data_IF_670074594111
#
_entry.id   IF_670074594111
#
_cell.length_a   1.000
_cell.length_b   1.000
_cell.length_c   1.000
_cell.angle_alpha   90.00
_cell.angle_beta   90.00
_cell.angle_gamma   90.00
#
_symmetry.space_group_name_H-M   'P 1'
#
loop_
_entity.id
_entity.type
_entity.pdbx_description
1 polymer ?
#
# COMPACT_ATOMS: atom_id res chain seq x y z
N UNK A 1 8.42 8.06 -10.71
CA UNK A 1 9.66 6.99 -9.91
C UNK A 1 8.65 5.75 -8.89
N UNK A 2 9.31 4.71 -8.98
CA UNK A 2 8.74 4.02 -7.71
C UNK A 2 9.18 3.13 -7.01
N UNK A 3 8.27 3.22 -5.72
CA UNK A 3 8.67 2.64 -4.66
C UNK A 3 7.73 1.12 -4.47
N UNK A 4 8.45 0.32 -3.89
CA UNK A 4 8.06 -1.31 -3.52
C UNK A 4 8.08 -1.49 -2.26
N UNK A 5 7.53 -2.16 -1.35
CA UNK A 5 7.63 -2.81 -0.10
C UNK A 5 7.14 -3.79 0.14
N UNK A 6 7.59 -5.11 0.59
CA UNK A 6 7.26 -6.47 0.90
C UNK A 6 7.27 -6.80 2.16
N UNK A 7 6.69 -7.43 2.87
CA UNK A 7 6.96 -8.42 3.64
C UNK A 7 6.07 -10.00 3.31
N UNK A 8 6.55 -11.09 4.32
CA UNK A 8 6.46 -12.46 4.96
C UNK A 8 5.46 -12.69 6.01
N UNK A 9 4.66 -11.23 6.15
CA UNK A 9 3.82 -11.73 7.38
C UNK A 9 2.84 -12.01 7.54
N UNK A 10 1.93 -12.19 8.58
CA UNK A 10 0.22 -12.76 8.40
C UNK A 10 -0.84 -12.41 7.59
N UNK A 11 -0.33 -11.20 6.54
CA UNK A 11 -1.22 -10.14 5.66
C UNK A 11 -2.74 -10.19 6.39
N UNK A 12 -3.10 -9.95 5.72
CA UNK A 12 -5.06 -8.86 6.07
C UNK A 12 -5.59 -8.80 4.89
N UNK A 13 -7.02 -9.11 5.07
CA UNK A 13 -8.36 -8.72 4.03
C UNK A 13 -8.06 -6.92 3.71
N UNK A 14 -7.98 -6.48 2.69
CA UNK A 14 -7.31 -5.41 2.12
C UNK A 14 -8.77 -4.45 2.35
N UNK A 15 -9.83 -4.61 1.88
CA UNK A 15 -11.08 -4.45 1.71
C UNK A 15 -11.58 -4.37 3.37
N UNK A 16 -11.24 -4.90 4.61
CA UNK A 16 -12.14 -5.02 5.65
C UNK A 16 -10.83 -4.24 6.84
N UNK A 17 -9.68 -4.15 6.57
CA UNK A 17 -8.70 -3.04 7.26
C UNK A 17 -7.63 -2.31 6.46
N UNK A 18 -8.49 -0.68 6.94
CA UNK A 18 -7.64 0.08 6.45
C UNK A 18 -7.45 0.70 7.86
N UNK A 19 -5.95 0.91 8.46
CA UNK A 19 -5.99 2.24 9.19
C UNK A 19 -5.48 3.51 8.99
N UNK A 20 -5.22 4.05 9.68
CA UNK A 20 -4.65 5.64 9.28
C UNK A 20 -3.51 5.78 9.09
N UNK A 21 -2.54 4.69 8.78
CA UNK A 21 -1.09 4.65 8.37
C UNK A 21 -1.19 4.28 6.95
N UNK A 22 -2.00 3.38 6.18
CA UNK A 22 -2.60 3.08 4.85
C UNK A 22 -2.78 4.33 4.32
N UNK A 23 -4.25 4.89 5.24
CA UNK A 23 -4.82 6.12 4.04
C UNK A 23 -4.13 7.16 4.11
N UNK A 24 -3.56 7.64 5.06
CA UNK A 24 -2.07 8.42 5.42
C UNK A 24 -1.13 8.81 3.83
N UNK A 25 -0.86 6.93 3.96
CA UNK A 25 0.63 6.74 2.61
C UNK A 25 -0.41 7.24 1.33
N UNK A 26 -1.73 6.49 1.23
CA UNK A 26 -2.34 6.81 -0.04
C UNK A 26 -2.29 8.11 -0.36
N UNK A 27 -2.93 8.89 0.51
CA UNK A 27 -3.62 10.46 0.45
C UNK A 27 -2.26 11.20 0.07
N UNK A 28 -0.75 10.95 0.53
CA UNK A 28 0.10 11.66 0.22
C UNK A 28 0.71 11.30 -1.15
N UNK A 29 0.75 9.87 -1.58
CA UNK A 29 1.13 9.66 -2.95
C UNK A 29 -0.21 10.48 -3.82
N UNK A 30 -0.86 10.23 -3.74
CA UNK A 30 -2.82 10.72 -4.30
C UNK A 30 -2.00 12.20 -4.68
N UNK A 31 -1.77 12.95 -3.62
CA UNK A 31 -1.44 14.53 -3.34
C UNK A 31 -0.75 14.82 -4.21
N UNK A 32 0.57 13.94 -4.30
CA UNK A 32 1.89 14.49 -5.88
C UNK A 32 1.03 13.70 -6.96
N UNK A 33 0.10 13.65 -7.46
CA UNK A 33 -0.49 13.09 -8.87
C UNK A 33 0.31 11.25 -9.30
N UNK A 34 0.47 11.13 -7.80
CA UNK A 34 0.86 9.61 -7.68
C UNK A 34 -0.24 8.10 -7.80
N UNK A 35 0.28 7.05 -7.91
CA UNK A 35 -0.91 5.83 -8.04
C UNK A 35 -0.56 4.91 -6.65
N UNK A 36 -0.96 4.88 -5.81
CA UNK A 36 -1.28 3.71 -4.69
C UNK A 36 -1.65 2.23 -4.52
N UNK A 37 -0.84 1.27 -4.27
CA UNK A 37 -1.82 -0.34 -4.46
C UNK A 37 -1.28 -0.64 -3.22
N UNK A 38 -1.99 -1.49 -2.32
CA UNK A 38 -1.70 -2.48 -1.40
C UNK A 38 -1.95 -4.11 -1.85
N UNK A 39 -1.93 -4.80 -1.90
CA UNK A 39 -1.92 -5.84 -2.33
C UNK A 39 -1.69 -7.07 -0.99
N UNK A 40 -3.42 -7.66 -0.03
CA UNK A 40 -2.54 -8.76 1.25
C UNK A 40 -3.57 -9.27 1.42
N UNK A 41 -3.03 -10.86 1.70
CA UNK A 41 -4.28 -11.74 1.95
C UNK A 41 -3.60 -12.32 2.86
N UNK A 42 -4.74 -12.70 4.10
CA UNK A 42 -3.82 -13.65 4.91
C UNK A 42 -3.59 -14.87 4.80
N UNK A 43 -2.47 -14.98 5.41
CA UNK A 43 -1.24 -15.80 5.39
C UNK A 43 -0.09 -15.84 4.06
N UNK A 44 -0.23 -14.77 3.19
CA UNK A 44 0.17 -14.33 2.19
C UNK A 44 0.77 -12.84 2.31
N UNK A 45 1.29 -12.56 3.28
CA UNK A 45 2.24 -11.50 3.14
C UNK A 45 1.46 -10.28 2.84
N UNK A 46 2.22 -9.18 2.55
CA UNK A 46 1.87 -8.06 1.89
C UNK A 46 2.65 -7.01 1.06
N UNK A 47 2.08 -6.61 0.04
CA UNK A 47 2.76 -5.49 -0.79
C UNK A 47 2.46 -4.71 -0.66
N UNK A 48 3.09 -3.32 -0.59
CA UNK A 48 3.18 -1.89 -0.82
C UNK A 48 3.49 -1.05 -1.70
N UNK A 49 2.89 -0.57 -2.93
CA UNK A 49 3.20 0.16 -4.02
C UNK A 49 2.94 1.55 -3.96
N UNK A 50 3.78 2.19 -4.24
CA UNK A 50 3.76 3.51 -4.42
C UNK A 50 4.30 4.09 -6.10
N UNK A 51 4.06 4.78 -6.46
CA UNK A 51 4.17 5.13 -8.10
C UNK A 51 3.79 7.02 -8.36
N UNK A 52 5.01 7.75 -8.44
CA UNK A 52 4.95 8.92 -8.59
C UNK A 52 5.67 9.33 -9.74
N UNK A 53 4.87 10.20 -10.28
CA UNK A 53 5.50 11.27 -11.54
C UNK A 53 6.67 11.89 -11.52
N UNK A 54 7.56 11.69 -12.55
CA UNK A 54 8.89 12.54 -12.53
C UNK A 54 8.74 13.97 -12.54
#
# INVERSE_FOLDING_TARGET
MSLRVEDDGRGFQVNRTRGLGLLGMEERVVQLGGRFRVQSAPGRGTTVMAELPL
#
